data_IF_434875070702
#
_entry.id   IF_434875070702
#
_cell.length_a   1.000
_cell.length_b   1.000
_cell.length_c   1.000
_cell.angle_alpha   90.00
_cell.angle_beta   90.00
_cell.angle_gamma   90.00
#
_symmetry.space_group_name_H-M   'P 1'
#
loop_
_entity.id
_entity.type
_entity.pdbx_description
1 polymer ?
#
# COMPACT_ATOMS: atom_id res chain seq x y z
N UNK A 1 -16.82 -23.39 10.79
CA UNK A 1 -15.37 -22.90 10.83
C UNK A 1 -14.28 -23.68 11.85
N UNK A 2 -13.22 -23.62 10.82
CA UNK A 2 -11.83 -24.55 11.40
C UNK A 2 -11.18 -23.31 12.90
N UNK A 3 -10.79 -23.96 13.83
CA UNK A 3 -9.92 -23.01 14.47
C UNK A 3 -8.77 -22.69 14.10
N UNK A 4 -7.83 -22.46 14.53
CA UNK A 4 -6.36 -22.11 14.24
C UNK A 4 -5.47 -21.88 15.83
N UNK A 5 -4.67 -22.71 16.29
CA UNK A 5 -4.01 -21.99 17.46
C UNK A 5 -2.74 -21.67 17.07
N UNK A 6 -2.49 -20.43 17.40
CA UNK A 6 -1.81 -19.46 17.41
C UNK A 6 -0.54 -19.40 19.11
N UNK A 7 0.74 -19.76 18.50
CA UNK A 7 1.33 -19.35 19.83
C UNK A 7 1.49 -17.74 19.63
N UNK A 8 1.46 -17.08 20.56
CA UNK A 8 1.77 -15.70 21.49
C UNK A 8 2.53 -16.01 22.56
N UNK A 9 3.76 -14.77 22.36
CA UNK A 9 4.64 -14.29 24.03
C UNK A 9 3.79 -14.22 24.71
N UNK A 10 4.30 -14.00 26.06
CA UNK A 10 3.57 -14.05 27.10
C UNK A 10 3.44 -12.43 27.29
N UNK A 11 4.23 -11.62 26.93
CA UNK A 11 4.23 -10.48 27.00
C UNK A 11 2.83 -9.90 26.02
N UNK A 12 2.86 -10.45 24.85
CA UNK A 12 1.97 -10.08 23.86
C UNK A 12 0.53 -10.31 24.24
N UNK A 13 0.35 -11.58 25.04
CA UNK A 13 -0.93 -12.01 25.76
C UNK A 13 -1.56 -10.80 26.84
N UNK A 14 -0.53 -10.69 27.25
CA UNK A 14 -1.23 -9.21 28.45
C UNK A 14 -1.44 -8.31 27.66
N UNK A 15 -0.94 -7.64 26.62
CA UNK A 15 -1.12 -6.29 26.00
C UNK A 15 -2.47 -6.71 24.90
N UNK A 16 -2.70 -7.39 24.65
CA UNK A 16 -3.31 -7.51 23.60
C UNK A 16 -5.25 -7.17 24.12
N UNK A 17 -5.24 -8.00 25.44
CA UNK A 17 -6.68 -7.47 25.93
C UNK A 17 -7.10 -6.01 26.37
N UNK A 18 -5.87 -5.45 26.91
CA UNK A 18 -5.58 -3.80 27.09
C UNK A 18 -5.93 -3.01 25.71
N UNK A 19 -5.04 -3.30 24.54
CA UNK A 19 -5.55 -3.08 23.45
C UNK A 19 -6.64 -3.24 22.37
N UNK A 20 -7.34 -4.38 22.62
CA UNK A 20 -8.63 -4.28 22.55
C UNK A 20 -9.86 -3.80 23.27
N UNK A 21 -9.62 -3.30 24.69
CA UNK A 21 -10.86 -2.63 25.11
C UNK A 21 -10.80 -1.47 24.92
N UNK A 22 -9.13 -0.78 24.20
CA UNK A 22 -9.37 0.86 23.99
C UNK A 22 -9.40 0.69 22.70
N UNK A 23 -9.91 -0.40 21.85
CA UNK A 23 -10.51 -0.03 20.47
C UNK A 23 -11.88 -0.21 20.61
N UNK A 24 -12.85 -0.78 22.07
CA UNK A 24 -13.81 -1.36 21.75
C UNK A 24 -14.34 -3.08 21.33
N UNK A 25 -13.24 -3.70 21.48
CA UNK A 25 -13.13 -5.32 20.79
C UNK A 25 -13.08 -5.86 21.83
N UNK A 26 -13.63 -7.19 21.35
CA UNK A 26 -13.05 -8.54 22.17
C UNK A 26 -11.67 -9.02 21.88
N UNK A 27 -10.50 -9.32 22.93
CA UNK A 27 -9.60 -9.77 22.16
C UNK A 27 -9.06 -10.42 20.89
N UNK A 28 -10.49 -11.43 20.70
CA UNK A 28 -10.45 -12.50 19.65
C UNK A 28 -10.37 -11.87 18.30
N UNK A 29 -11.46 -10.54 17.93
CA UNK A 29 -11.85 -10.15 17.23
C UNK A 29 -10.40 -8.73 16.94
N UNK A 30 -10.15 -8.46 18.08
CA UNK A 30 -8.79 -7.63 17.71
C UNK A 30 -7.85 -8.39 17.28
N UNK A 31 -7.95 -9.54 17.89
CA UNK A 31 -6.63 -10.56 16.71
C UNK A 31 -6.96 -10.59 15.40
N UNK A 32 -8.12 -11.05 15.30
CA UNK A 32 -8.85 -11.10 13.58
C UNK A 32 -8.38 -10.15 12.57
N UNK A 33 -9.05 -9.49 13.05
CA UNK A 33 -8.60 -7.68 12.55
C UNK A 33 -7.02 -7.74 12.07
N UNK A 34 -6.25 -7.76 13.37
CA UNK A 34 -5.22 -7.50 12.99
C UNK A 34 -3.89 -8.32 11.80
N UNK A 35 -4.79 -9.71 11.98
CA UNK A 35 -4.23 -10.00 10.88
C UNK A 35 -4.71 -10.24 9.58
N UNK A 36 -5.90 -9.78 9.68
CA UNK A 36 -6.53 -9.27 7.98
C UNK A 36 -6.10 -8.04 8.02
N UNK A 37 -5.81 -6.98 8.57
CA UNK A 37 -5.31 -5.78 8.06
C UNK A 37 -3.29 -6.38 7.94
N UNK A 38 -3.12 -6.83 8.41
CA UNK A 38 -1.24 -7.11 7.91
C UNK A 38 -1.47 -7.85 6.92
N UNK A 39 -2.20 -9.10 6.45
CA UNK A 39 -2.53 -9.47 5.15
C UNK A 39 -2.99 -8.64 3.68
N UNK A 40 -3.94 -8.20 4.19
CA UNK A 40 -4.20 -6.83 3.01
C UNK A 40 -3.06 -5.54 3.11
N UNK A 41 -2.36 -5.12 4.02
CA UNK A 41 -1.32 -4.65 3.44
C UNK A 41 -0.19 -5.19 2.47
N UNK A 42 0.58 -6.62 3.27
CA UNK A 42 0.95 -7.45 2.14
C UNK A 42 1.04 -7.41 1.14
N UNK A 43 -0.70 -8.18 0.90
CA UNK A 43 -0.89 -8.16 -0.54
C UNK A 43 -0.99 -6.90 -1.66
N UNK A 44 -1.33 -5.03 -0.75
CA UNK A 44 -0.99 -4.22 -1.41
C UNK A 44 0.41 -4.07 -1.70
N UNK A 45 1.18 -4.20 -0.87
CA UNK A 45 2.58 -4.05 -1.03
C UNK A 45 3.11 -4.73 -2.24
N UNK A 46 3.35 -6.20 -2.25
CA UNK A 46 3.15 -7.07 -3.49
C UNK A 46 2.38 -6.56 -4.36
N UNK A 47 1.27 -5.99 -5.21
CA UNK A 47 1.05 -5.44 -6.30
C UNK A 47 1.62 -3.81 -6.39
N UNK A 48 1.76 -3.40 -5.38
CA UNK A 48 2.87 -2.37 -5.78
C UNK A 48 4.16 -2.30 -6.10
N UNK A 49 5.04 -3.42 -5.98
CA UNK A 49 6.07 -3.87 -6.51
C UNK A 49 6.14 -4.57 -7.65
N UNK A 50 5.26 -5.02 -7.89
CA UNK A 50 4.72 -5.94 -9.11
C UNK A 50 4.68 -4.81 -10.40
N UNK A 51 3.94 -3.54 -9.92
CA UNK A 51 3.44 -2.87 -10.86
C UNK A 51 4.95 -1.65 -10.86
N UNK A 52 5.96 -1.79 -9.93
CA UNK A 52 6.81 -0.57 -9.63
C UNK A 52 7.96 -1.62 -10.73
N UNK A 53 8.00 -2.40 -10.58
CA UNK A 53 9.41 -3.28 -11.58
C UNK A 53 8.61 -3.54 -12.56
N UNK A 54 7.09 -3.51 -12.80
CA UNK A 54 6.37 -3.81 -14.70
C UNK A 54 7.30 -2.19 -15.23
N UNK A 55 6.92 -1.12 -14.47
CA UNK A 55 7.02 0.07 -15.07
C UNK A 55 8.87 0.57 -15.00
N UNK A 56 9.58 -0.05 -14.16
CA UNK A 56 10.68 0.44 -14.00
C UNK A 56 11.28 -0.58 -15.40
N UNK A 57 11.47 -2.13 -16.05
CA UNK A 57 11.26 -2.88 -17.12
C UNK A 57 11.47 -1.97 -17.92
N UNK A 58 10.00 -1.39 -18.49
CA UNK A 58 9.60 -0.39 -18.94
C UNK A 58 10.37 0.90 -19.28
N UNK A 59 10.44 1.75 -18.43
CA UNK A 59 11.36 3.30 -18.65
C UNK A 59 13.21 2.39 -18.91
N UNK A 60 13.73 1.41 -18.57
CA UNK A 60 14.78 0.69 -19.07
C UNK A 60 14.60 0.13 -20.44
N UNK A 61 13.83 -0.28 -21.00
CA UNK A 61 13.36 -0.90 -22.27
C UNK A 61 12.88 0.58 -23.04
N UNK A 62 12.61 1.37 -22.67
CA UNK A 62 12.40 2.62 -24.00
C UNK A 62 12.67 3.78 -23.69
N UNK A 63 13.21 4.21 -22.28
CA UNK A 63 14.01 5.76 -21.60
C UNK A 63 12.90 6.52 -21.71
N UNK A 64 11.53 6.18 -21.81
CA UNK A 64 10.63 6.80 -21.61
C UNK A 64 9.83 6.91 -20.52
N UNK A 65 9.66 8.98 -19.86
CA UNK A 65 9.72 8.98 -18.64
C UNK A 65 9.12 9.99 -18.61
N UNK A 66 7.85 10.57 -17.82
CA UNK A 66 7.49 11.97 -17.72
C UNK A 66 8.21 12.26 -16.13
N UNK A 67 8.84 14.00 -16.53
CA UNK A 67 9.18 14.27 -15.00
C UNK A 67 8.38 14.81 -13.87
N UNK A 68 8.34 14.31 -12.84
CA UNK A 68 7.79 14.37 -11.75
C UNK A 68 7.34 16.08 -11.68
N UNK A 69 7.79 16.75 -11.80
CA UNK A 69 7.11 17.85 -11.59
C UNK A 69 5.47 18.15 -12.67
N UNK A 70 5.80 17.82 -13.84
CA UNK A 70 4.98 17.40 -14.86
C UNK A 70 3.69 16.68 -14.19
N UNK A 71 3.99 15.67 -13.90
CA UNK A 71 3.01 14.96 -13.52
C UNK A 71 2.72 15.18 -12.18
N UNK A 72 3.45 15.58 -11.56
CA UNK A 72 2.41 16.57 -10.06
C UNK A 72 1.58 17.45 -10.55
N UNK A 73 1.96 18.61 -11.59
CA UNK A 73 0.98 19.33 -11.93
C UNK A 73 -0.39 19.25 -12.94
N UNK A 74 -0.36 17.93 -13.39
CA UNK A 74 -0.80 17.24 -14.06
C UNK A 74 -2.08 16.65 -13.12
N UNK A 75 -1.52 16.02 -11.96
CA UNK A 75 -2.10 15.12 -10.97
C UNK A 75 -2.78 16.04 -9.97
N UNK A 76 -2.71 17.28 -9.70
CA UNK A 76 -3.21 18.36 -8.37
C UNK A 76 -4.32 18.76 -9.52
N UNK A 77 -3.64 18.95 -11.05
CA UNK A 77 -5.44 19.73 -11.73
C UNK A 77 -6.64 18.85 -11.55
N UNK A 78 -6.27 17.66 -11.82
CA UNK A 78 -7.22 16.51 -11.88
C UNK A 78 -7.94 16.55 -10.64
N UNK A 79 -7.01 16.78 -9.48
CA UNK A 79 -7.62 16.63 -7.85
C UNK A 79 -8.41 17.51 -7.54
N UNK A 80 -8.21 18.79 -8.70
CA UNK A 80 -9.56 19.80 -8.50
C UNK A 80 -10.45 19.79 -9.31
N UNK A 81 -10.73 18.26 -10.17
CA UNK A 81 -11.42 18.25 -11.08
C UNK A 81 -11.57 18.90 -12.26
N UNK A 82 -10.38 19.68 -12.37
CA UNK A 82 -9.83 19.88 -13.56
C UNK A 82 -9.83 18.81 -15.02
N UNK A 83 -9.65 19.21 -15.86
CA UNK A 83 -9.77 18.59 -17.24
C UNK A 83 -7.96 18.74 -18.21
N UNK A 84 -6.89 18.62 -16.86
CA UNK A 84 -5.34 19.21 -17.96
C UNK A 84 -5.09 18.29 -19.20
N UNK A 85 -4.05 18.30 -19.78
CA UNK A 85 -3.99 17.53 -20.91
C UNK A 85 -2.49 16.60 -20.41
N UNK A 86 -3.06 15.15 -20.90
CA UNK A 86 -1.90 14.79 -19.74
C UNK A 86 -0.12 15.07 -20.61
N UNK A 87 0.42 14.91 -19.31
CA UNK A 87 2.11 15.20 -19.86
C UNK A 87 2.74 13.95 -20.40
N UNK A 88 3.76 14.61 -22.07
CA UNK A 88 3.72 13.84 -22.90
C UNK A 88 5.49 13.07 -21.94
N UNK A 89 5.18 12.38 -22.64
CA UNK A 89 7.04 11.00 -22.30
C UNK A 89 8.15 12.27 -22.69
N UNK A 90 8.72 11.77 -22.02
CA UNK A 90 10.62 12.69 -22.70
C UNK A 90 11.06 11.41 -22.34
N UNK A 91 12.20 11.05 -23.53
CA UNK A 91 13.37 10.27 -23.22
C UNK A 91 14.76 10.71 -22.23
N UNK A 92 15.13 9.56 -21.59
CA UNK A 92 16.12 9.88 -20.71
C UNK A 92 17.40 10.37 -21.64
N UNK A 93 17.76 11.76 -21.92
CA UNK A 93 18.69 12.02 -22.39
C UNK A 93 19.86 11.67 -21.47
N UNK A 94 20.93 11.21 -21.92
CA UNK A 94 22.26 10.68 -21.15
C UNK A 94 23.11 12.09 -21.18
#
# INVERSE_FOLDING_TARGET
MSTTTIRLDDDLKERIPAAADLAGKTAHAFIVDAIARTVEQVEAQEELHRIAEKRWAKLLATGSFVPWDDAKKYLAARGRGEEPVKPPARKLEH
#
